data_IF_838947289668
#
_entry.id   IF_838947289668
#
_cell.length_a   1.000
_cell.length_b   1.000
_cell.length_c   1.000
_cell.angle_alpha   90.00
_cell.angle_beta   90.00
_cell.angle_gamma   90.00
#
_symmetry.space_group_name_H-M   'P 1'
#
loop_
_entity.id
_entity.type
_entity.pdbx_description
1 polymer ?
#
# COMPACT_ATOMS: atom_id res chain seq x y z
N UNK A 1 4.93 35.07 -2.86
CA UNK A 1 5.12 34.40 -4.35
C UNK A 1 4.97 32.66 -3.63
N UNK A 2 4.06 31.95 -3.58
CA UNK A 2 3.95 31.14 -2.61
C UNK A 2 4.59 29.61 -3.42
N UNK A 3 5.47 29.28 -2.87
CA UNK A 3 6.21 28.03 -3.68
C UNK A 3 5.15 26.83 -4.28
N UNK A 4 5.38 26.64 -5.77
CA UNK A 4 4.71 25.62 -6.17
C UNK A 4 4.75 24.20 -4.86
N UNK A 5 5.93 24.26 -4.77
CA UNK A 5 6.70 22.86 -3.58
C UNK A 5 5.33 22.78 -2.44
N UNK A 6 5.22 23.86 -2.32
CA UNK A 6 3.96 24.38 -0.53
C UNK A 6 2.69 23.57 -0.97
N UNK A 7 2.42 22.99 -2.02
CA UNK A 7 0.93 22.14 -2.45
C UNK A 7 1.73 20.71 -2.59
N UNK A 8 2.80 20.80 -3.04
CA UNK A 8 2.66 18.87 -2.71
C UNK A 8 2.29 18.03 -1.43
N UNK A 9 1.35 17.24 -1.62
CA UNK A 9 0.74 16.23 -1.13
C UNK A 9 2.14 15.58 0.41
N UNK A 10 3.20 16.03 0.17
CA UNK A 10 4.27 15.10 1.19
C UNK A 10 5.23 16.19 1.51
N UNK A 11 4.55 16.99 2.35
CA UNK A 11 6.28 17.69 2.92
C UNK A 11 5.37 17.45 4.35
N UNK A 12 5.90 16.60 4.90
CA UNK A 12 5.96 16.02 6.06
C UNK A 12 6.61 16.69 7.21
N UNK A 13 5.88 17.39 7.84
CA UNK A 13 6.59 17.71 9.38
C UNK A 13 6.71 16.64 9.96
N UNK A 14 7.80 16.54 10.78
CA UNK A 14 7.96 15.54 11.57
C UNK A 14 7.07 16.51 13.10
N UNK A 15 6.19 16.06 13.44
CA UNK A 15 5.79 16.24 14.89
C UNK A 15 6.18 15.40 15.85
N UNK A 16 7.09 16.70 16.89
CA UNK A 16 7.77 15.55 17.90
C UNK A 16 6.78 15.18 19.27
N UNK A 17 6.65 14.03 19.44
CA UNK A 17 5.55 13.74 20.86
C UNK A 17 6.63 13.21 21.77
N UNK A 18 6.09 13.41 22.99
CA UNK A 18 6.81 12.74 24.26
C UNK A 18 6.96 11.29 23.81
N UNK A 19 7.89 10.30 24.65
CA UNK A 19 7.95 8.87 24.77
C UNK A 19 6.78 8.41 25.60
N UNK A 20 6.37 9.15 26.34
CA UNK A 20 5.34 8.72 27.03
C UNK A 20 4.18 8.20 26.41
N UNK A 21 3.63 9.66 25.64
CA UNK A 21 2.78 9.88 25.22
C UNK A 21 2.33 8.44 23.60
N UNK A 22 3.68 8.44 22.84
CA UNK A 22 3.32 7.78 21.94
C UNK A 22 3.83 6.17 22.67
N UNK A 23 4.07 6.17 23.78
CA UNK A 23 3.76 4.56 24.16
C UNK A 23 1.95 3.86 24.38
N UNK A 24 1.80 5.51 25.32
CA UNK A 24 -0.24 5.20 25.60
C UNK A 24 -0.29 5.11 24.11
N UNK A 25 -0.26 5.46 23.06
CA UNK A 25 -0.77 5.47 21.39
C UNK A 25 0.00 4.74 21.08
N UNK A 26 0.35 3.86 21.01
CA UNK A 26 1.10 2.13 21.25
C UNK A 26 0.58 1.21 21.58
N UNK A 27 -0.06 1.19 22.48
CA UNK A 27 -0.25 0.70 23.80
C UNK A 27 1.03 -0.06 24.26
N UNK A 28 2.37 0.24 24.48
CA UNK A 28 3.62 -0.29 24.58
C UNK A 28 3.26 0.18 26.60
N UNK A 29 3.95 -1.02 27.05
CA UNK A 29 4.56 -0.76 27.98
C UNK A 29 5.67 0.39 27.96
N UNK A 30 6.24 0.96 28.64
CA UNK A 30 7.26 2.23 28.91
C UNK A 30 8.36 1.80 30.15
N UNK A 31 9.57 1.20 29.64
CA UNK A 31 10.87 1.00 30.57
C UNK A 31 11.38 2.10 30.54
N UNK A 32 11.52 3.17 31.18
CA UNK A 32 12.87 4.22 31.45
C UNK A 32 13.90 3.42 31.43
N UNK A 33 15.04 4.32 31.21
CA UNK A 33 16.04 4.16 31.27
C UNK A 33 16.44 4.28 33.06
N UNK A 34 17.56 4.39 33.06
CA UNK A 34 18.84 4.32 34.45
C UNK A 34 18.49 6.14 34.37
N UNK A 35 18.23 6.35 36.33
CA UNK A 35 18.36 7.39 36.54
C UNK A 35 20.02 8.27 35.57
N UNK A 36 20.22 9.25 35.47
CA UNK A 36 21.55 9.86 35.07
C UNK A 36 22.19 9.79 36.16
N UNK A 37 23.60 9.15 36.40
CA UNK A 37 24.30 9.10 37.59
C UNK A 37 25.49 10.51 37.01
N UNK A 38 25.44 10.49 35.78
CA UNK A 38 26.21 12.11 35.31
C UNK A 38 25.83 12.69 34.42
N UNK A 39 25.84 14.25 34.56
CA UNK A 39 25.56 14.87 33.59
C UNK A 39 25.70 14.52 31.90
N UNK A 40 26.83 13.54 31.64
CA UNK A 40 26.85 13.06 30.35
C UNK A 40 26.43 11.56 30.03
N UNK A 41 25.10 10.94 31.42
CA UNK A 41 24.39 9.79 31.13
C UNK A 41 22.63 10.18 30.73
N UNK A 42 22.65 11.91 30.66
CA UNK A 42 21.29 12.15 30.12
C UNK A 42 20.55 11.71 29.29
N UNK A 43 19.41 10.98 29.14
CA UNK A 43 18.94 10.37 28.27
C UNK A 43 18.72 11.99 26.92
N UNK A 44 19.08 11.51 25.83
CA UNK A 44 19.33 12.88 24.70
C UNK A 44 17.92 13.58 24.44
N UNK A 45 16.85 12.73 24.46
CA UNK A 45 15.37 13.10 24.47
C UNK A 45 14.30 12.41 25.36
N UNK A 46 13.32 13.27 25.74
CA UNK A 46 12.10 12.30 26.33
C UNK A 46 11.35 12.58 25.06
N UNK A 47 11.71 12.65 23.74
CA UNK A 47 10.54 12.95 22.31
C UNK A 47 11.12 12.71 21.71
N UNK A 48 10.51 12.00 20.47
CA UNK A 48 10.83 11.58 19.05
C UNK A 48 9.94 12.35 18.39
N UNK A 49 10.85 12.54 16.96
CA UNK A 49 10.17 13.50 15.95
C UNK A 49 10.42 12.69 14.44
N UNK A 50 10.63 11.81 14.36
CA UNK A 50 10.67 10.57 13.17
C UNK A 50 11.42 9.08 13.47
N UNK A 51 10.98 8.09 12.79
CA UNK A 51 11.58 6.64 13.00
C UNK A 51 12.53 6.24 11.98
N UNK A 52 13.00 5.51 12.42
CA UNK A 52 15.14 5.30 11.52
C UNK A 52 15.28 4.11 12.04
N UNK A 53 15.75 3.75 10.90
CA UNK A 53 16.81 2.49 11.23
C UNK A 53 17.93 2.42 12.10
N UNK A 54 18.32 1.47 12.69
CA UNK A 54 19.33 1.70 13.99
C UNK A 54 20.53 2.01 13.50
N UNK A 55 20.95 1.99 12.23
CA UNK A 55 22.06 3.01 11.44
C UNK A 55 22.28 3.91 11.66
N UNK A 56 20.80 4.43 11.31
CA UNK A 56 21.33 5.55 10.85
C UNK A 56 19.87 6.79 11.64
N UNK A 57 19.85 6.25 12.89
CA UNK A 57 19.18 6.56 14.41
C UNK A 57 20.53 7.97 14.75
N UNK A 58 19.09 9.25 15.00
CA UNK A 58 19.54 10.39 15.36
C UNK A 58 19.05 10.35 16.92
N UNK A 59 19.27 11.36 17.78
CA UNK A 59 19.13 11.67 19.46
C UNK A 59 17.28 11.86 19.55
N UNK A 60 16.35 12.20 18.10
CA UNK A 60 14.76 12.56 18.15
C UNK A 60 14.02 10.94 17.71
N UNK A 61 15.04 10.19 16.89
CA UNK A 61 14.95 8.80 16.64
C UNK A 61 14.02 7.69 16.94
N UNK A 62 13.31 7.36 17.11
CA UNK A 62 12.35 5.66 17.16
C UNK A 62 13.03 4.52 16.32
N UNK A 63 13.84 3.59 16.90
CA UNK A 63 13.69 2.23 16.29
C UNK A 63 13.28 1.43 16.92
N UNK A 64 13.50 0.06 16.05
CA UNK A 64 12.99 -1.18 16.84
C UNK A 64 14.31 -2.70 16.23
N UNK A 65 13.99 -3.28 17.15
CA UNK A 65 14.76 -4.60 16.95
C UNK A 65 13.92 -5.94 17.54
N UNK A 66 14.50 -6.71 16.35
CA UNK A 66 13.44 -8.10 16.68
C UNK A 66 14.51 -9.18 16.80
N UNK A 67 15.60 -9.24 17.34
CA UNK A 67 16.35 -10.21 18.18
C UNK A 67 16.98 -9.75 19.19
N UNK A 68 17.99 -9.87 20.13
CA UNK A 68 19.16 -9.68 21.39
C UNK A 68 20.33 -8.77 20.61
N UNK A 69 20.41 -9.46 19.23
CA UNK A 69 21.71 -8.85 18.68
C UNK A 69 21.44 -7.40 17.87
N UNK A 70 20.27 -7.40 17.32
CA UNK A 70 19.76 -6.25 17.12
C UNK A 70 19.25 -5.12 18.21
N UNK A 71 18.54 -5.18 19.18
CA UNK A 71 18.74 -4.57 20.61
C UNK A 71 19.71 -4.07 20.88
N UNK A 72 20.80 -4.98 21.06
CA UNK A 72 21.84 -4.30 21.20
C UNK A 72 22.59 -3.44 20.65
N UNK A 73 22.88 -3.80 19.29
CA UNK A 73 22.89 -2.58 18.32
C UNK A 73 22.06 -1.27 18.63
N UNK A 74 20.92 -1.42 18.62
CA UNK A 74 19.92 -0.07 18.61
C UNK A 74 20.11 0.35 20.43
N UNK A 75 20.38 -0.32 21.13
CA UNK A 75 21.12 0.23 22.42
C UNK A 75 22.14 1.27 22.30
N UNK A 76 23.25 0.55 21.73
CA UNK A 76 24.44 1.39 21.38
C UNK A 76 24.15 2.44 20.11
N UNK A 77 23.20 2.98 19.60
CA UNK A 77 22.81 3.87 18.88
C UNK A 77 22.65 4.79 18.68
N UNK A 78 22.51 6.06 18.09
CA UNK A 78 21.89 7.19 18.29
C UNK A 78 20.31 7.18 18.81
N UNK A 79 19.87 6.44 18.45
CA UNK A 79 18.51 6.79 18.86
C UNK A 79 17.80 7.07 20.13
N UNK A 80 16.51 7.81 20.46
CA UNK A 80 16.23 8.35 21.45
C UNK A 80 15.64 7.05 22.04
N UNK A 81 14.74 6.02 21.35
CA UNK A 81 14.18 4.69 22.56
C UNK A 81 13.85 3.68 21.05
N UNK A 82 13.47 2.32 21.88
CA UNK A 82 13.55 0.82 21.16
C UNK A 82 12.05 0.34 21.49
N UNK A 83 11.70 0.28 19.99
CA UNK A 83 10.72 -1.02 20.14
C UNK A 83 11.12 -2.27 20.45
N UNK A 84 10.49 -3.10 21.14
CA UNK A 84 10.91 -4.53 21.68
C UNK A 84 9.87 -5.26 21.52
N UNK A 85 10.25 -6.88 21.47
CA UNK A 85 8.99 -7.48 22.37
C UNK A 85 9.93 -7.73 23.91
N UNK A 86 8.79 -8.00 24.91
CA UNK A 86 9.19 -8.51 26.16
C UNK A 86 9.88 -9.36 26.56
N UNK A 87 9.66 -10.52 25.30
CA UNK A 87 10.90 -11.27 25.76
C UNK A 87 12.49 -11.42 25.84
N UNK A 88 12.47 -10.26 24.58
CA UNK A 88 13.71 -9.83 23.61
C UNK A 88 14.82 -8.83 24.84
N UNK A 89 13.44 -8.25 25.65
CA UNK A 89 13.79 -7.40 26.41
C UNK A 89 14.28 -7.69 28.01
N UNK A 90 14.13 -8.80 28.55
CA UNK A 90 13.90 -9.64 29.72
C UNK A 90 15.59 -9.83 30.17
N UNK A 91 16.22 -10.04 28.22
CA UNK A 91 17.55 -10.79 28.67
C UNK A 91 18.41 -9.49 29.07
N UNK A 92 18.15 -7.87 28.49
CA UNK A 92 18.26 -6.50 29.17
C UNK A 92 18.20 -6.47 30.52
N UNK A 93 17.16 -6.43 31.05
CA UNK A 93 16.72 -5.99 32.16
C UNK A 93 16.96 -6.67 33.46
N UNK A 94 18.07 -7.09 33.23
CA UNK A 94 18.84 -7.46 34.57
C UNK A 94 19.21 -6.49 35.63
N UNK A 95 19.37 -6.39 36.81
CA UNK A 95 19.56 -5.81 37.94
C UNK A 95 21.40 -5.44 37.47
N UNK A 96 22.17 -5.92 37.03
CA UNK A 96 23.37 -5.54 36.80
C UNK A 96 23.98 -4.66 36.26
N UNK A 97 23.07 -3.99 35.08
CA UNK A 97 23.64 -3.28 33.91
C UNK A 97 21.75 -2.18 33.49
N UNK A 98 22.43 -0.47 34.13
CA UNK A 98 21.43 0.23 33.92
C UNK A 98 20.97 -0.34 32.36
N UNK A 99 19.55 -0.01 31.93
CA UNK A 99 19.17 0.76 31.03
C UNK A 99 20.04 2.15 30.32
N UNK A 100 20.77 2.06 29.15
CA UNK A 100 20.89 3.57 28.98
C UNK A 100 20.08 4.08 27.71
N UNK A 101 18.86 3.35 27.92
CA UNK A 101 17.81 3.98 27.01
C UNK A 101 16.59 3.56 27.03
N UNK A 102 15.37 4.33 27.26
CA UNK A 102 14.16 3.93 26.92
C UNK A 102 13.39 2.71 25.98
N UNK A 103 13.15 1.76 26.67
CA UNK A 103 12.39 0.49 25.84
C UNK A 103 10.76 1.06 26.14
N UNK A 104 9.84 0.67 24.49
CA UNK A 104 8.57 0.63 24.47
C UNK A 104 8.87 -0.76 24.35
N UNK A 105 7.60 -1.70 25.25
CA UNK A 105 7.53 -2.88 24.79
C UNK A 105 6.46 -3.04 24.17
N UNK A 106 6.34 -4.16 23.45
CA UNK A 106 4.62 -4.39 22.43
C UNK A 106 5.33 -5.67 22.04
N UNK A 107 4.06 -5.99 21.70
CA UNK A 107 3.86 -7.58 20.84
C UNK A 107 4.71 -7.93 19.52
N UNK A 108 4.60 -6.64 18.47
CA UNK A 108 4.81 -6.42 17.31
C UNK A 108 5.36 -5.44 16.93
N UNK A 109 6.82 -5.32 17.03
CA UNK A 109 7.85 -4.38 16.93
C UNK A 109 7.81 -3.42 15.73
N UNK A 110 7.54 -4.19 14.77
CA UNK A 110 7.64 -3.74 13.38
C UNK A 110 6.22 -3.17 12.73
N UNK A 111 5.64 -3.99 13.53
CA UNK A 111 3.97 -3.27 13.32
C UNK A 111 3.77 -1.77 13.89
N UNK A 112 4.24 -1.74 15.33
CA UNK A 112 4.31 -0.46 16.35
C UNK A 112 5.16 0.19 15.49
N UNK A 113 5.89 0.20 14.92
CA UNK A 113 7.08 1.22 14.10
C UNK A 113 6.60 1.62 13.06
N UNK A 114 5.66 1.02 12.24
CA UNK A 114 4.95 1.74 10.95
C UNK A 114 3.89 2.69 11.78
N UNK A 115 3.10 2.08 12.86
CA UNK A 115 2.15 2.49 13.10
C UNK A 115 2.71 4.35 13.57
N UNK A 116 4.13 3.91 15.01
CA UNK A 116 4.55 5.54 15.17
C UNK A 116 4.85 6.32 13.90
N UNK A 117 5.37 5.68 12.57
CA UNK A 117 5.75 6.58 11.84
C UNK A 117 4.53 7.50 11.40
N UNK A 118 3.19 6.62 11.26
CA UNK A 118 1.85 7.63 10.85
C UNK A 118 1.65 8.52 11.64
N UNK A 119 1.80 8.52 12.54
CA UNK A 119 1.64 9.96 14.00
C UNK A 119 3.03 10.71 13.87
N UNK A 120 4.25 10.39 13.58
CA UNK A 120 5.15 11.13 13.33
C UNK A 120 5.37 11.76 12.21
N UNK A 121 4.13 11.23 11.51
CA UNK A 121 4.38 12.44 10.39
C UNK A 121 3.00 13.42 10.63
N UNK A 122 3.40 14.63 10.99
CA UNK A 122 2.47 15.68 10.50
C UNK A 122 2.29 16.07 9.23
N UNK A 123 1.31 16.05 8.47
CA UNK A 123 1.19 16.30 7.18
C UNK A 123 0.94 17.97 7.38
N UNK A 124 1.61 19.03 7.09
CA UNK A 124 1.53 20.38 6.67
C UNK A 124 0.21 20.75 5.59
N UNK A 125 -1.20 20.93 6.26
CA UNK A 125 -1.98 20.96 5.96
C UNK A 125 -2.19 22.71 5.38
N UNK A 126 -1.95 22.92 3.76
CA UNK A 126 -2.07 23.77 3.12
C UNK A 126 -3.72 23.31 2.67
N UNK A 127 -4.56 24.28 3.51
CA UNK A 127 -5.90 23.94 2.88
C UNK A 127 -6.53 24.90 2.05
N UNK A 128 -7.35 24.72 0.93
CA UNK A 128 -8.29 25.56 0.43
C UNK A 128 -7.46 24.93 -1.23
N UNK A 129 -8.07 26.36 -1.95
CA UNK A 129 -7.79 26.03 -3.65
C UNK A 129 -6.75 26.74 -4.08
N UNK A 130 -5.81 26.40 -5.31
CA UNK A 130 -5.00 26.76 -5.54
C UNK A 130 -5.36 27.51 -6.32
N UNK A 131 -5.07 29.01 -6.88
CA UNK A 131 -5.27 29.71 -7.95
C UNK A 131 -5.16 29.25 -9.38
N UNK A 132 -4.31 28.20 -9.88
CA UNK A 132 -4.69 27.86 -10.87
C UNK A 132 -5.13 26.07 -10.98
N UNK A 133 -6.02 26.14 -10.10
CA UNK A 133 -7.00 25.07 -10.43
C UNK A 133 -7.85 25.44 -11.23
N UNK A 134 -8.95 24.73 -12.16
CA UNK A 134 -9.84 25.48 -12.81
C UNK A 134 -11.11 24.16 -12.20
N UNK A 135 -12.15 24.50 -11.68
CA UNK A 135 -13.28 23.74 -10.95
C UNK A 135 -14.80 24.33 -11.99
N UNK A 136 -15.31 23.30 -12.42
CA UNK A 136 -16.46 23.51 -12.68
C UNK A 136 -17.44 23.94 -11.63
N UNK A 137 -18.76 24.89 -11.89
CA UNK A 137 -19.58 25.80 -10.93
C UNK A 137 -20.42 25.05 -10.09
N UNK A 138 -20.91 23.15 -10.37
CA UNK A 138 -21.33 22.78 -9.63
C UNK A 138 -20.64 21.63 -8.71
N UNK A 139 -18.98 22.17 -8.60
CA UNK A 139 -18.09 21.07 -7.79
C UNK A 139 -18.95 21.41 -6.15
N UNK A 140 -18.55 20.32 -5.29
CA UNK A 140 -19.20 20.56 -4.23
C UNK A 140 -17.41 20.31 -3.31
N UNK A 141 -17.13 21.01 -2.50
CA UNK A 141 -16.25 20.80 -2.00
C UNK A 141 -16.38 20.89 0.26
N UNK A 142 -16.22 20.19 0.83
CA UNK A 142 -16.30 19.53 2.60
C UNK A 142 -15.27 20.47 3.05
N UNK A 143 -14.58 20.58 4.61
CA UNK A 143 -14.39 21.42 5.24
C UNK A 143 -12.57 20.91 4.43
N UNK A 144 -11.69 21.79 4.77
CA UNK A 144 -10.24 21.22 5.04
C UNK A 144 -9.76 20.47 3.97
N UNK A 145 -10.56 20.90 2.83
CA UNK A 145 -9.88 20.10 1.24
C UNK A 145 -8.61 21.04 0.80
N UNK A 146 -8.17 20.29 0.27
CA UNK A 146 -7.26 20.58 -0.60
C UNK A 146 -7.10 20.63 -1.97
N UNK A 147 -6.77 21.78 -2.80
CA UNK A 147 -6.49 20.95 -4.38
C UNK A 147 -5.42 21.66 -4.88
N UNK A 148 -4.28 20.91 -5.13
CA UNK A 148 -3.35 21.72 -5.84
C UNK A 148 -3.29 22.32 -7.14
N UNK A 149 -1.78 22.39 -7.50
CA UNK A 149 -1.92 23.55 -8.89
C UNK A 149 -1.97 22.63 -9.94
N UNK A 150 -2.89 23.16 -10.96
CA UNK A 150 -3.48 22.83 -12.53
C UNK A 150 -4.62 21.55 -12.50
N UNK A 151 -5.13 21.53 -10.59
CA UNK A 151 -6.15 20.47 -11.21
C UNK A 151 -7.30 20.70 -11.55
N UNK A 152 -7.75 19.95 -12.06
CA UNK A 152 -9.04 20.45 -13.14
C UNK A 152 -10.03 19.11 -12.65
N UNK A 153 -11.30 20.33 -11.93
CA UNK A 153 -12.45 19.18 -11.61
C UNK A 153 -13.59 19.46 -12.40
N UNK A 154 -14.02 18.41 -13.16
CA UNK A 154 -15.92 18.44 -13.72
C UNK A 154 -16.72 18.62 -12.83
N UNK A 155 -17.82 18.45 -13.54
CA UNK A 155 -19.29 18.76 -13.33
C UNK A 155 -19.45 17.89 -12.39
N UNK A 156 -20.38 18.46 -11.28
CA UNK A 156 -20.89 17.54 -9.79
C UNK A 156 -19.62 16.58 -9.16
N UNK A 157 -18.71 16.72 -9.01
CA UNK A 157 -17.71 16.32 -8.40
C UNK A 157 -17.60 16.94 -7.35
N UNK A 158 -18.04 15.85 -6.02
CA UNK A 158 -17.75 15.95 -4.82
C UNK A 158 -16.77 15.21 -3.53
N UNK A 159 -16.30 16.05 -2.91
CA UNK A 159 -15.19 16.08 -2.67
C UNK A 159 -15.05 16.05 -0.88
N UNK A 160 -15.27 14.94 -0.01
CA UNK A 160 -15.18 14.52 1.28
C UNK A 160 -14.55 15.77 1.84
N UNK A 161 -14.86 15.75 3.48
CA UNK A 161 -13.48 16.66 4.26
C UNK A 161 -12.20 15.86 4.67
N UNK A 162 -11.46 16.98 4.34
CA UNK A 162 -9.76 16.39 4.73
C UNK A 162 -9.17 15.85 3.35
N UNK A 163 -10.02 15.76 2.46
CA UNK A 163 -9.03 15.03 1.39
C UNK A 163 -8.31 16.05 0.98
N UNK A 164 -7.66 15.75 -0.21
CA UNK A 164 -6.04 15.95 -0.78
C UNK A 164 -6.22 15.72 -2.36
N UNK A 165 -6.24 17.06 -2.98
CA UNK A 165 -6.00 16.48 -4.46
C UNK A 165 -4.45 16.95 -5.06
N UNK A 166 -4.00 16.57 -5.18
CA UNK A 166 -2.57 16.76 -6.09
C UNK A 166 -2.37 17.39 -6.96
N UNK A 167 -1.65 17.79 -7.32
CA UNK A 167 -1.17 19.06 -8.26
C UNK A 167 -1.43 18.48 -9.59
N UNK A 168 -2.08 18.87 -10.83
CA UNK A 168 -2.28 18.48 -11.80
C UNK A 168 -3.32 16.95 -12.27
N UNK A 169 -3.95 16.54 -11.15
CA UNK A 169 -5.00 16.32 -11.27
C UNK A 169 -6.13 16.04 -11.78
N UNK A 170 -6.80 15.02 -12.56
CA UNK A 170 -8.23 15.51 -13.29
C UNK A 170 -9.03 14.48 -13.13
N UNK A 171 -10.28 14.70 -11.88
CA UNK A 171 -11.13 14.64 -11.75
C UNK A 171 -12.46 14.75 -12.85
N UNK A 172 -13.25 13.91 -13.72
CA UNK A 172 -14.11 13.89 -14.93
C UNK A 172 -15.56 14.26 -14.16
N UNK A 173 -16.37 14.44 -14.68
CA UNK A 173 -17.84 14.59 -14.11
C UNK A 173 -18.26 13.66 -13.33
N UNK A 174 -19.05 13.92 -12.29
CA UNK A 174 -19.62 12.76 -11.37
C UNK A 174 -19.10 12.06 -10.67
N UNK A 175 -17.69 12.25 -10.08
CA UNK A 175 -16.71 11.63 -9.20
C UNK A 175 -16.79 12.28 -8.11
N UNK A 176 -16.61 10.88 -7.18
CA UNK A 176 -17.21 11.42 -5.55
C UNK A 176 -15.81 10.68 -4.58
N UNK A 177 -15.46 11.61 -3.99
CA UNK A 177 -14.58 10.94 -2.81
C UNK A 177 -14.68 11.23 -1.72
N UNK A 178 -14.72 10.32 -0.70
CA UNK A 178 -15.18 10.33 0.56
C UNK A 178 -13.94 11.76 1.09
N UNK A 179 -13.99 11.20 2.83
CA UNK A 179 -13.08 11.77 3.97
C UNK A 179 -11.73 11.32 3.61
N UNK A 180 -10.98 11.87 4.27
CA UNK A 180 -9.29 11.52 4.22
C UNK A 180 -8.91 11.00 3.45
N UNK A 181 -8.95 11.21 2.25
CA UNK A 181 -8.14 10.92 1.41
C UNK A 181 -7.35 11.55 0.68
N UNK A 182 -6.38 10.98 -0.15
CA UNK A 182 -4.99 11.60 -0.52
C UNK A 182 -5.24 11.15 -2.23
N UNK A 183 -4.92 11.86 -3.22
CA UNK A 183 -4.59 11.93 -4.61
C UNK A 183 -2.93 12.77 -5.06
N UNK A 184 -2.20 11.71 -5.24
CA UNK A 184 -0.75 12.31 -5.35
C UNK A 184 -1.28 12.73 -6.73
N UNK A 185 0.10 13.84 -7.33
CA UNK A 185 -0.08 14.46 -8.45
C UNK A 185 -0.14 13.62 -9.50
N UNK A 186 -1.01 14.23 -10.72
CA UNK A 186 -0.99 13.64 -11.84
C UNK A 186 -2.30 12.41 -12.18
N UNK A 187 -3.05 12.15 -10.52
CA UNK A 187 -3.74 11.44 -10.83
C UNK A 187 -5.03 11.49 -11.78
N UNK A 188 -5.77 10.66 -12.63
CA UNK A 188 -6.30 10.61 -13.34
C UNK A 188 -7.98 10.26 -13.20
N UNK A 189 -9.39 10.52 -12.85
CA UNK A 189 -10.60 10.05 -12.90
C UNK A 189 -11.29 10.26 -13.73
N UNK A 190 -11.79 8.72 -14.34
CA UNK A 190 -13.21 8.64 -15.38
C UNK A 190 -14.36 9.35 -14.45
N UNK A 191 -14.76 9.83 -15.45
CA UNK A 191 -16.40 9.96 -14.73
C UNK A 191 -17.48 8.93 -13.91
N UNK A 192 -17.97 9.40 -12.97
CA UNK A 192 -18.67 8.53 -12.08
C UNK A 192 -17.54 7.24 -10.88
N UNK A 193 -16.38 7.76 -11.38
CA UNK A 193 -15.79 6.70 -10.38
C UNK A 193 -15.75 7.29 -8.97
N UNK A 194 -15.76 6.77 -7.67
CA UNK A 194 -16.39 6.89 -6.17
C UNK A 194 -15.23 5.54 -5.74
N UNK A 195 -14.49 6.85 -4.76
CA UNK A 195 -13.34 6.68 -3.83
C UNK A 195 -14.09 6.99 -2.43
N UNK A 196 -14.58 5.76 -1.34
CA UNK A 196 -14.58 5.31 0.17
C UNK A 196 -14.02 6.02 0.65
N UNK A 197 -13.35 6.73 2.19
CA UNK A 197 -13.06 7.11 2.90
C UNK A 197 -11.45 6.79 2.67
N UNK A 198 -10.27 7.80 3.14
CA UNK A 198 -8.94 7.38 3.47
C UNK A 198 -8.38 6.68 2.85
N UNK A 199 -8.83 6.53 1.43
CA UNK A 199 -8.18 6.24 0.27
C UNK A 199 -6.76 6.72 -0.44
N UNK A 200 -5.89 6.01 -0.48
CA UNK A 200 -4.32 6.77 -0.85
C UNK A 200 -4.65 6.29 -2.64
N UNK A 201 -4.18 7.72 -3.61
CA UNK A 201 -3.65 6.87 -5.00
C UNK A 201 -2.68 7.61 -5.20
N UNK A 202 -1.31 7.01 -5.67
CA UNK A 202 -0.22 7.51 -5.90
C UNK A 202 0.00 8.12 -7.36
N UNK A 203 0.78 8.92 -7.78
CA UNK A 203 1.15 9.18 -9.05
C UNK A 203 0.92 9.02 -10.17
N UNK A 204 0.09 9.68 -11.16
CA UNK A 204 -0.23 8.90 -12.47
C UNK A 204 -0.90 7.55 -13.15
N UNK A 205 -1.76 7.13 -11.18
CA UNK A 205 -2.88 6.32 -11.30
C UNK A 205 -3.73 7.08 -12.80
N UNK A 206 -4.54 5.81 -13.35
CA UNK A 206 -5.75 6.10 -14.07
C UNK A 206 -6.59 5.03 -13.54
N UNK A 207 -7.88 5.92 -13.31
CA UNK A 207 -9.18 5.30 -12.42
C UNK A 207 -10.48 5.62 -13.43
N UNK A 208 -10.82 4.57 -13.43
CA UNK A 208 -12.25 4.03 -14.06
C UNK A 208 -12.22 4.19 -16.07
N UNK A 209 -11.05 3.68 -16.38
CA UNK A 209 -10.93 4.02 -18.08
C UNK A 209 -11.70 3.10 -18.65
N UNK A 210 -12.13 2.74 -20.08
CA UNK A 210 -13.04 1.85 -20.67
C UNK A 210 -11.61 0.68 -20.48
N UNK A 211 -12.58 -0.65 -20.29
CA UNK A 211 -12.06 -1.92 -20.24
C UNK A 211 -11.61 -2.43 -21.72
N UNK A 212 -10.77 -3.33 -21.88
CA UNK A 212 -10.25 -4.07 -23.48
C UNK A 212 -11.57 -5.23 -23.36
N UNK A 213 -12.38 -4.69 -24.12
CA UNK A 213 -13.90 -5.72 -24.22
C UNK A 213 -14.07 -5.16 -25.85
N UNK A 214 -13.81 -6.26 -26.45
CA UNK A 214 -13.85 -6.42 -28.25
C UNK A 214 -14.79 -7.48 -28.76
N UNK A 215 -15.77 -7.30 -29.91
CA UNK A 215 -16.76 -8.41 -30.41
C UNK A 215 -16.08 -8.47 -31.85
N UNK A 216 -15.90 -9.45 -32.48
CA UNK A 216 -15.13 -10.28 -33.73
C UNK A 216 -16.53 -9.94 -34.61
N UNK A 217 -16.58 -9.49 -35.07
CA UNK A 217 -17.26 -9.41 -36.36
C UNK A 217 -17.17 -11.04 -37.12
N UNK A 218 -17.69 -11.59 -37.18
CA UNK A 218 -17.27 -12.93 -37.91
C UNK A 218 -17.65 -12.57 -39.55
N UNK A 219 -18.35 -11.94 -40.29
CA UNK A 219 -18.01 -11.76 -41.35
C UNK A 219 -16.85 -10.85 -42.10
N UNK A 220 -16.78 -9.76 -41.11
CA UNK A 220 -15.64 -8.89 -41.92
C UNK A 220 -14.31 -9.10 -41.19
N UNK A 221 -14.22 -9.17 -40.30
CA UNK A 221 -13.03 -10.10 -38.99
C UNK A 221 -12.76 -8.64 -38.53
N UNK A 222 -13.70 -7.55 -38.48
CA UNK A 222 -13.66 -5.97 -37.73
C UNK A 222 -14.20 -5.99 -36.21
N UNK A 223 -13.17 -5.62 -35.58
CA UNK A 223 -13.63 -5.63 -34.12
C UNK A 223 -13.86 -4.41 -33.70
N UNK A 224 -15.33 -4.56 -32.94
CA UNK A 224 -16.01 -3.61 -32.57
C UNK A 224 -16.13 -3.48 -30.56
N UNK A 225 -15.73 -2.65 -30.01
CA UNK A 225 -15.84 -2.08 -28.93
C UNK A 225 -17.11 -2.55 -28.03
N UNK A 226 -17.13 -3.22 -27.26
CA UNK A 226 -18.22 -3.53 -26.09
C UNK A 226 -18.38 -2.51 -25.43
N UNK A 227 -19.65 -2.26 -25.12
CA UNK A 227 -19.93 -1.11 -23.96
C UNK A 227 -19.18 -0.45 -23.08
N UNK A 228 -18.45 0.14 -22.36
CA UNK A 228 -17.88 0.63 -21.08
C UNK A 228 -18.89 1.45 -20.56
N UNK A 229 -19.88 1.24 -19.85
CA UNK A 229 -21.14 2.10 -19.34
C UNK A 229 -20.98 1.49 -17.57
N UNK A 230 -20.33 1.07 -17.20
CA UNK A 230 -20.37 0.59 -15.38
C UNK A 230 -19.52 1.61 -14.94
N UNK A 231 -19.51 1.30 -13.71
CA UNK A 231 -18.63 2.57 -12.54
C UNK A 231 -17.09 1.36 -12.07
N UNK A 232 -16.60 2.57 -10.98
CA UNK A 232 -15.62 2.39 -10.83
C UNK A 232 -15.80 2.19 -8.98
N UNK A 233 -16.00 1.55 -7.90
CA UNK A 233 -15.74 1.49 -6.52
C UNK A 233 -14.67 1.04 -5.97
N UNK A 234 -13.98 1.98 -5.13
CA UNK A 234 -12.76 1.48 -4.50
C UNK A 234 -13.18 2.07 -2.72
N UNK A 235 -13.27 0.97 -2.22
CA UNK A 235 -13.57 0.78 -0.79
C UNK A 235 -12.60 1.59 -0.22
N UNK A 236 -13.04 1.81 1.70
CA UNK A 236 -12.28 2.45 2.53
C UNK A 236 -10.83 1.65 2.97
N UNK A 237 -9.42 2.73 3.20
CA UNK A 237 -8.44 2.29 3.86
C UNK A 237 -7.17 1.38 2.12
N UNK A 238 -8.22 1.83 0.77
CA UNK A 238 -7.35 0.91 -0.02
C UNK A 238 -5.87 2.03 -0.21
N UNK A 239 -5.18 1.42 -0.66
CA UNK A 239 -3.92 2.42 -1.53
C UNK A 239 -3.29 1.51 -3.07
N UNK A 240 -3.50 2.62 -3.84
CA UNK A 240 -2.88 2.38 -5.02
C UNK A 240 -1.71 3.07 -5.39
N UNK A 241 -0.74 1.85 -5.92
CA UNK A 241 0.61 2.40 -6.26
C UNK A 241 0.61 3.11 -7.34
N UNK A 242 1.72 3.58 -7.39
CA UNK A 242 2.09 4.69 -8.42
C UNK A 242 1.78 4.21 -9.64
N UNK A 243 1.35 5.10 -10.89
CA UNK A 243 0.67 4.34 -12.49
C UNK A 243 0.18 3.36 -12.53
N UNK A 244 -0.30 2.72 -11.11
CA UNK A 244 -1.20 1.57 -12.15
C UNK A 244 -2.66 2.24 -12.28
N UNK A 245 -3.26 1.16 -13.30
CA UNK A 245 -4.47 1.11 -14.14
C UNK A 245 -5.68 0.50 -13.68
N UNK A 246 -7.10 0.98 -13.39
CA UNK A 246 -8.12 0.14 -12.42
C UNK A 246 -9.43 0.33 -13.82
N UNK A 247 -9.79 -0.42 -15.03
CA UNK A 247 -10.73 -0.30 -15.87
C UNK A 247 -12.34 -0.18 -15.09
N UNK A 248 -12.89 0.43 -15.39
CA UNK A 248 -14.80 0.50 -15.34
C UNK A 248 -15.19 -1.10 -15.65
N UNK A 249 -16.62 -1.21 -15.29
CA UNK A 249 -16.89 -2.30 -15.24
C UNK A 249 -17.29 -2.14 -16.55
N UNK A 250 -18.16 -3.23 -17.45
CA UNK A 250 -18.69 -2.86 -18.82
C UNK A 250 -19.85 -2.32 -18.67
N UNK A 251 -20.83 -3.23 -17.97
CA UNK A 251 -21.96 -2.79 -17.75
C UNK A 251 -22.40 -2.96 -16.12
N UNK A 252 -21.77 -3.21 -14.82
CA UNK A 252 -21.82 -3.45 -13.86
C UNK A 252 -20.88 -2.11 -13.27
N UNK A 253 -20.35 -3.08 -12.14
CA UNK A 253 -18.90 -2.42 -11.48
C UNK A 253 -17.77 -3.26 -11.54
N UNK A 254 -16.69 -2.50 -11.59
CA UNK A 254 -15.18 -2.87 -11.40
C UNK A 254 -14.98 -2.65 -9.60
N UNK A 255 -15.03 -3.51 -8.68
CA UNK A 255 -14.74 -2.92 -7.29
C UNK A 255 -13.48 -3.63 -6.62
N UNK A 256 -12.52 -2.64 -5.78
CA UNK A 256 -11.86 -3.07 -4.99
C UNK A 256 -12.23 -2.67 -3.40
N UNK A 257 -12.28 -3.76 -2.50
CA UNK A 257 -13.04 -3.77 -1.24
C UNK A 257 -11.80 -3.67 -0.12
N UNK A 258 -12.19 -2.88 1.05
CA UNK A 258 -11.67 -2.13 1.97
C UNK A 258 -9.95 -3.01 2.44
N UNK A 259 -8.87 -2.03 2.42
CA UNK A 259 -8.06 -2.55 3.24
C UNK A 259 -6.45 -2.90 2.34
N UNK A 260 -7.39 -3.21 0.96
CA UNK A 260 -6.16 -4.16 -0.22
C UNK A 260 -5.18 -2.82 -0.44
N UNK A 261 -4.26 -3.45 -0.84
CA UNK A 261 -2.80 -2.83 -1.10
C UNK A 261 -2.21 -3.09 -2.35
N UNK A 262 -2.75 -2.29 -3.34
CA UNK A 262 -2.05 -2.30 -4.73
C UNK A 262 -0.57 -1.61 -4.94
N UNK A 263 0.43 -2.33 -4.88
CA UNK A 263 1.75 -1.67 -5.90
C UNK A 263 2.14 -1.20 -6.99
N UNK A 264 3.13 -0.55 -7.09
CA UNK A 264 3.07 0.08 -8.60
C UNK A 264 2.81 -0.38 -9.70
N UNK A 265 2.05 -0.34 -11.03
CA UNK A 265 2.00 -0.59 -12.14
C UNK A 265 1.23 -1.89 -12.03
N UNK A 266 0.56 -1.89 -11.10
CA UNK A 266 -0.50 -3.02 -11.23
C UNK A 266 -1.94 -2.88 -12.48
N UNK A 267 -2.43 -3.78 -13.23
CA UNK A 267 -3.82 -3.52 -13.90
C UNK A 267 -4.40 -4.15 -13.63
N UNK A 268 -6.04 -3.40 -13.39
CA UNK A 268 -7.31 -4.16 -12.96
C UNK A 268 -8.25 -4.07 -14.00
N UNK A 269 -8.59 -5.43 -14.88
CA UNK A 269 -9.45 -5.04 -16.15
C UNK A 269 -10.71 -5.21 -15.47
N UNK A 270 -11.75 -4.61 -16.17
CA UNK A 270 -13.36 -4.46 -16.23
C UNK A 270 -14.10 -5.41 -15.56
N UNK A 271 -14.88 -5.01 -14.95
CA UNK A 271 -16.28 -6.11 -13.58
C UNK A 271 -14.87 -7.30 -12.70
N UNK A 272 -13.42 -6.97 -12.41
CA UNK A 272 -13.05 -7.17 -11.93
C UNK A 272 -13.48 -6.94 -10.08
N UNK A 273 -13.58 -7.97 -9.27
CA UNK A 273 -13.82 -7.66 -8.03
C UNK A 273 -12.75 -8.36 -6.90
N UNK A 274 -11.96 -7.90 -6.67
CA UNK A 274 -10.81 -7.66 -5.37
C UNK A 274 -11.37 -7.72 -4.00
N UNK A 275 -11.39 -8.44 -3.28
CA UNK A 275 -11.22 -8.54 -1.87
C UNK A 275 -11.28 -7.90 -0.65
N UNK A 276 -10.80 -7.80 0.19
CA UNK A 276 -10.52 -7.22 1.61
C UNK A 276 -9.37 -7.60 1.69
N UNK A 277 -8.09 -6.89 2.23
CA UNK A 277 -6.90 -6.81 2.84
C UNK A 277 -6.25 -7.87 2.08
N UNK A 278 -6.26 -7.37 0.08
CA UNK A 278 -5.02 -8.27 -0.54
C UNK A 278 -4.44 -7.45 -0.81
N UNK A 279 -3.11 -8.07 -0.84
CA UNK A 279 -1.96 -8.14 -1.42
C UNK A 279 -1.29 -8.00 -2.86
N UNK A 280 -1.42 -6.77 -3.37
CA UNK A 280 -0.66 -6.92 -4.76
C UNK A 280 0.39 -6.23 -4.93
N UNK A 281 2.18 -7.47 -5.27
CA UNK A 281 2.70 -6.76 -5.58
C UNK A 281 3.00 -6.49 -7.01
N UNK A 282 3.88 -5.48 -7.20
CA UNK A 282 4.36 -4.67 -8.80
C UNK A 282 4.21 -5.43 -9.84
N UNK A 283 3.30 -4.76 -11.25
CA UNK A 283 3.61 -5.60 -12.09
C UNK A 283 2.81 -6.45 -12.08
N UNK A 284 1.26 -6.49 -11.23
CA UNK A 284 0.19 -7.80 -11.41
C UNK A 284 -0.69 -7.27 -12.03
N UNK A 285 -1.10 -8.14 -12.89
CA UNK A 285 -2.25 -8.11 -14.17
C UNK A 285 -3.37 -8.76 -13.98
N UNK A 286 -4.57 -8.59 -13.71
CA UNK A 286 -5.85 -9.11 -13.59
C UNK A 286 -6.63 -8.71 -14.60
N UNK A 287 -7.09 -9.68 -15.70
CA UNK A 287 -8.11 -9.59 -16.83
C UNK A 287 -9.56 -9.60 -16.30
N UNK A 288 -10.42 -9.15 -17.17
CA UNK A 288 -11.22 -8.65 -17.01
C UNK A 288 -12.44 -9.93 -16.84
N UNK A 289 -13.32 -9.22 -15.69
CA UNK A 289 -14.27 -10.48 -14.99
C UNK A 289 -13.92 -11.86 -14.23
N UNK A 290 -12.56 -11.30 -13.46
CA UNK A 290 -11.90 -12.24 -12.26
C UNK A 290 -11.94 -11.52 -11.20
N UNK A 291 -12.43 -12.86 -9.93
CA UNK A 291 -12.12 -12.11 -8.97
C UNK A 291 -10.89 -12.76 -8.01
N UNK A 292 -10.71 -12.15 -7.12
CA UNK A 292 -9.70 -12.01 -5.77
C UNK A 292 -10.21 -12.56 -4.90
N UNK A 293 -10.34 -13.19 -3.50
CA UNK A 293 -10.95 -13.38 -2.71
C UNK A 293 -9.83 -12.53 -1.49
N UNK A 294 -10.79 -11.91 0.10
CA UNK A 294 -10.59 -11.93 0.89
C UNK A 294 -8.92 -12.23 1.04
N UNK A 295 -7.77 -11.56 1.87
CA UNK A 295 -6.42 -11.74 2.22
C UNK A 295 -5.67 -12.41 1.67
N UNK A 296 -6.08 -12.46 0.32
CA UNK A 296 -4.85 -13.09 -0.92
C UNK A 296 -3.67 -12.18 -1.00
N UNK A 297 -2.72 -13.14 -1.25
CA UNK A 297 -1.30 -12.18 -1.76
C UNK A 297 -0.78 -13.00 -3.08
N UNK A 298 -1.03 -11.61 -3.59
CA UNK A 298 0.12 -11.36 -5.09
C UNK A 298 1.13 -11.29 -5.41
N UNK A 299 2.30 -11.96 -5.28
CA UNK A 299 3.72 -11.61 -5.84
C UNK A 299 4.17 -10.90 -7.11
N UNK A 300 4.81 -9.97 -7.05
CA UNK A 300 5.45 -9.20 -8.62
C UNK A 300 5.01 -10.25 -9.82
N UNK A 301 4.82 -9.65 -10.59
CA UNK A 301 4.36 -9.95 -12.53
C UNK A 301 3.47 -11.65 -12.44
N UNK A 302 2.53 -11.15 -11.59
CA UNK A 302 1.39 -12.34 -11.38
C UNK A 302 0.45 -12.00 -12.64
N UNK A 303 0.56 -13.21 -13.51
CA UNK A 303 -0.74 -12.84 -14.81
C UNK A 303 -2.15 -13.54 -13.87
N UNK A 304 -3.25 -12.89 -13.92
CA UNK A 304 -4.24 -13.69 -13.85
C UNK A 304 -5.15 -13.57 -15.30
N UNK A 305 -5.57 -14.49 -16.16
CA UNK A 305 -6.57 -14.95 -17.06
C UNK A 305 -8.07 -14.46 -16.15
N UNK A 306 -9.05 -14.72 -17.69
CA UNK A 306 -10.34 -13.34 -17.85
C UNK A 306 -10.95 -14.71 -17.03
N UNK A 307 -12.38 -13.92 -16.23
CA UNK A 307 -13.20 -15.21 -15.67
C UNK A 307 -12.21 -16.29 -14.56
N UNK A 308 -10.97 -15.80 -14.09
CA UNK A 308 -10.15 -16.69 -12.96
C UNK A 308 -11.04 -15.93 -11.48
N UNK A 309 -10.79 -17.20 -10.50
CA UNK A 309 -11.41 -17.05 -9.22
C UNK A 309 -10.36 -17.27 -8.70
N UNK A 310 -9.66 -16.53 -7.61
CA UNK A 310 -8.27 -16.96 -6.75
C UNK A 310 -9.19 -16.80 -5.44
N UNK A 311 -9.43 -18.09 -4.37
CA UNK A 311 -9.83 -17.86 -3.85
C UNK A 311 -9.02 -17.13 -2.42
N UNK A 312 -10.23 -17.03 -1.14
CA UNK A 312 -10.01 -16.35 0.06
C UNK A 312 -8.68 -17.10 0.68
N UNK A 313 -7.73 -16.18 0.91
CA UNK A 313 -5.89 -16.41 1.31
C UNK A 313 -5.12 -17.15 0.75
N UNK A 314 -5.53 -17.46 -0.85
CA UNK A 314 -4.62 -17.85 -1.58
C UNK A 314 -3.52 -17.17 -1.81
N UNK A 315 -2.39 -17.42 -2.11
CA UNK A 315 -1.07 -17.00 -2.10
C UNK A 315 -0.74 -16.94 -3.74
N UNK A 316 -0.10 -16.38 -4.40
CA UNK A 316 0.23 -15.86 -6.32
C UNK A 316 2.11 -16.01 -5.87
N UNK A 317 2.89 -16.81 -6.20
CA UNK A 317 4.48 -16.54 -6.29
C UNK A 317 4.60 -16.02 -7.39
N UNK A 318 5.72 -15.03 -6.96
CA UNK A 318 6.02 -14.00 -8.40
C UNK A 318 5.89 -14.16 -9.77
N UNK A 319 6.01 -14.57 -10.94
CA UNK A 319 5.37 -14.69 -11.87
C UNK A 319 4.66 -15.83 -12.24
N UNK A 320 3.78 -15.97 -11.21
CA UNK A 320 2.28 -16.84 -11.54
C UNK A 320 1.92 -17.00 -12.49
N UNK A 321 1.78 -17.17 -13.34
CA UNK A 321 0.55 -17.23 -14.76
C UNK A 321 -1.31 -17.90 -13.91
N UNK A 322 -2.55 -17.55 -13.70
CA UNK A 322 -3.29 -18.03 -13.86
C UNK A 322 -4.24 -17.84 -14.98
N UNK A 323 -4.22 -19.64 -15.82
CA UNK A 323 -4.87 -19.10 -16.75
C UNK A 323 -7.16 -18.88 -16.70
N UNK A 324 -7.24 -18.78 -17.28
CA UNK A 324 -8.92 -18.36 -18.10
C UNK A 324 -9.56 -19.15 -17.41
N UNK A 325 -10.60 -18.91 -16.46
CA UNK A 325 -11.61 -20.05 -15.71
C UNK A 325 -11.42 -20.72 -14.71
N UNK A 326 -9.65 -20.65 -14.24
CA UNK A 326 -9.53 -21.19 -13.46
C UNK A 326 -9.90 -21.16 -11.87
N UNK A 327 -9.61 -21.79 -11.18
CA UNK A 327 -10.19 -21.64 -10.01
C UNK A 327 -9.46 -21.94 -8.74
N UNK A 328 -8.66 -21.51 -8.15
CA UNK A 328 -7.77 -21.68 -7.27
C UNK A 328 -8.56 -21.23 -5.69
N UNK A 329 -8.17 -22.50 -4.95
CA UNK A 329 -8.67 -22.64 -3.43
C UNK A 329 -7.80 -23.30 -2.83
N UNK A 330 -7.68 -22.83 -1.59
CA UNK A 330 -7.10 -23.17 -0.43
C UNK A 330 -6.28 -21.88 0.15
N UNK A 331 -6.80 -21.58 1.76
CA UNK A 331 -6.12 -20.59 1.81
C UNK A 331 -4.83 -20.67 2.65
N UNK A 332 -3.74 -19.70 2.60
CA UNK A 332 -2.52 -19.70 3.17
C UNK A 332 -1.20 -21.27 2.03
N UNK A 333 -2.62 -21.71 0.74
CA UNK A 333 -1.91 -22.61 -0.44
C UNK A 333 -1.33 -21.36 -1.22
N UNK A 334 0.26 -22.09 -1.77
CA UNK A 334 0.86 -21.36 -2.57
C UNK A 334 0.72 -21.66 -3.53
N UNK A 335 0.79 -21.15 -5.00
CA UNK A 335 0.99 -21.52 -6.38
C UNK A 335 2.01 -20.84 -7.20
N UNK A 336 2.10 -21.39 -7.74
CA UNK A 336 3.55 -20.87 -8.39
C UNK A 336 3.74 -21.55 -9.74
N UNK A 337 4.18 -20.96 -10.91
CA UNK A 337 4.39 -21.30 -11.94
C UNK A 337 3.35 -20.94 -13.41
N UNK A 338 3.95 -21.69 -14.11
CA UNK A 338 3.12 -21.00 -15.85
C UNK A 338 2.70 -22.00 -16.28
N UNK A 339 1.67 -22.56 -16.43
CA UNK A 339 0.15 -22.28 -15.14
C UNK A 339 0.70 -22.51 -13.79
N UNK A 340 0.31 -21.29 -13.50
CA UNK A 340 0.03 -21.70 -11.70
C UNK A 340 -0.15 -22.76 -10.86
N UNK A 341 0.38 -23.60 -10.47
CA UNK A 341 0.52 -25.34 -10.02
C UNK A 341 0.86 -24.95 -8.41
N UNK A 342 0.63 -25.86 -7.41
CA UNK A 342 0.76 -25.83 -6.11
C UNK A 342 2.32 -25.75 -5.82
N UNK A 343 3.19 -24.80 -5.08
CA UNK A 343 4.67 -24.53 -5.44
C UNK A 343 5.51 -26.61 -5.07
N UNK A 344 4.59 -27.10 -4.37
CA UNK A 344 5.09 -28.44 -4.11
C UNK A 344 5.41 -29.52 -5.70
N UNK A 345 4.63 -28.89 -6.62
CA UNK A 345 4.41 -29.93 -7.55
C UNK A 345 5.15 -29.46 -8.63
N UNK A 346 4.91 -28.11 -8.35
CA UNK A 346 5.91 -27.09 -9.46
C UNK A 346 7.33 -27.23 -9.34
N UNK A 347 7.78 -27.49 -7.79
CA UNK A 347 9.45 -28.15 -7.43
C UNK A 347 9.57 -28.73 -7.65
N UNK A 348 8.68 -30.29 -7.65
CA UNK A 348 9.09 -31.67 -8.26
C UNK A 348 9.12 -31.56 -9.48
N UNK A 349 8.36 -30.89 -9.89
CA UNK A 349 8.54 -31.04 -11.31
C UNK A 349 9.83 -30.54 -12.42
N UNK A 350 10.21 -29.37 -11.78
CA UNK A 350 11.62 -28.71 -11.89
C UNK A 350 12.79 -30.02 -11.31
N UNK A 351 12.84 -30.47 -10.43
CA UNK A 351 13.37 -31.89 -9.61
C UNK A 351 13.71 -32.91 -10.58
N UNK A 352 12.34 -33.01 -11.29
CA UNK A 352 12.68 -34.09 -12.69
C UNK A 352 13.15 -33.57 -13.70
N UNK A 353 13.12 -32.54 -14.56
CA UNK A 353 13.77 -32.10 -15.49
C UNK A 353 14.97 -31.45 -14.74
N UNK A 354 15.30 -30.95 -14.13
CA UNK A 354 17.25 -31.15 -13.56
C UNK A 354 17.38 -32.88 -13.80
N UNK A 355 16.91 -34.15 -13.45
CA UNK A 355 17.58 -35.20 -13.04
C UNK A 355 17.83 -36.22 -14.58
N UNK A 356 17.00 -35.62 -15.38
CA UNK A 356 17.08 -35.64 -16.89
C UNK A 356 17.83 -35.17 -17.42
N UNK A 357 18.60 -33.79 -17.48
CA UNK A 357 19.19 -32.78 -17.53
C UNK A 357 20.65 -33.57 -17.38
N UNK A 358 20.79 -34.08 -15.89
CA UNK A 358 22.77 -35.01 -15.79
C UNK A 358 22.36 -36.49 -15.91
N UNK A 359 21.42 -37.01 -17.02
CA UNK A 359 21.76 -38.42 -17.02
C UNK A 359 22.19 -38.54 -18.26
N UNK A 360 23.68 -38.74 -18.33
CA UNK A 360 24.78 -39.20 -18.95
C UNK A 360 23.92 -39.19 -20.70
N UNK A 361 24.33 -39.13 -21.53
CA UNK A 361 24.09 -39.00 -22.61
C UNK A 361 24.86 -40.76 -23.17
N UNK A 362 23.97 -41.45 -23.46
CA UNK A 362 24.41 -43.21 -24.12
C UNK A 362 24.59 -42.43 -24.98
N UNK A 363 26.09 -42.79 -25.30
CA UNK A 363 27.00 -42.77 -26.72
C UNK A 363 26.40 -43.93 -27.16
N UNK A 364 25.86 -44.01 -28.63
CA UNK A 364 25.41 -44.73 -29.49
C UNK A 364 26.94 -44.98 -29.90
N UNK A 365 27.00 -46.07 -29.55
CA UNK A 365 27.68 -47.39 -30.24
C UNK A 365 27.49 -47.68 -31.84
#
# INVERSE_FOLDING_TARGET
MESLLDWLPVDYHNAMLPLRQLAETLQAEYVPCAKPTSPEDRPQADSVERVASVRNATPTSLTFAESEATLQEALASAAAAVLVTPQIAKAFLSETKPLRKPLLLVAQPRLAFAKASQYLRAAKASTGVHRSAVLASSVKLAEDVSIGAYAVLGEHVDIGPRTRIGAGCVLADGVKIGADCTLYPRVVMYSGVELRERVQVHAGCVLGSDGFGYVRDAETGAYTQFPQQGTLVIEEDVEIGANTTVDRGALEETRIARGTKLDNLVHIGHNVRVGRNVVMAAQTGISGSSTVGDGAILGGQVGIGEHADVGEGVILGGGAGVLSKKKLRGAGMVFWGRPAQPLREYLKGLALVARLTRSPRREKE
#
